data_IF_012846043047
#
_entry.id   IF_012846043047
#
_cell.length_a   1.000
_cell.length_b   1.000
_cell.length_c   1.000
_cell.angle_alpha   90.00
_cell.angle_beta   90.00
_cell.angle_gamma   90.00
#
_symmetry.space_group_name_H-M   'P 1'
#
loop_
_entity.id
_entity.type
_entity.pdbx_description
1 polymer ?
#
# COMPACT_ATOMS: atom_id res chain seq x y z
N UNK A 1 32.50 24.62 -17.35
CA UNK A 1 33.17 23.97 -16.24
C UNK A 1 32.74 22.95 -16.02
N UNK A 2 33.33 21.96 -15.88
CA UNK A 2 33.30 20.47 -15.90
C UNK A 2 33.33 19.89 -14.38
N UNK A 3 32.42 19.60 -14.04
CA UNK A 3 32.62 18.94 -12.53
C UNK A 3 32.85 17.13 -13.60
N UNK A 4 33.33 16.53 -12.16
CA UNK A 4 34.19 14.94 -12.71
C UNK A 4 32.81 14.33 -13.25
N UNK A 5 31.77 14.41 -12.85
CA UNK A 5 30.54 13.70 -12.96
C UNK A 5 29.17 14.18 -14.02
N UNK A 6 29.38 15.72 -14.21
CA UNK A 6 28.41 16.06 -15.16
C UNK A 6 29.44 17.18 -16.06
N UNK A 7 28.60 17.83 -17.34
CA UNK A 7 28.61 18.98 -17.56
C UNK A 7 27.75 20.29 -17.62
N UNK A 8 28.98 21.08 -16.80
CA UNK A 8 27.86 22.42 -16.68
C UNK A 8 27.96 23.31 -17.94
N UNK A 9 26.83 23.67 -18.59
CA UNK A 9 26.28 24.82 -19.35
C UNK A 9 26.65 26.05 -18.85
N UNK A 10 27.63 26.96 -19.37
CA UNK A 10 27.43 28.54 -18.94
C UNK A 10 26.42 29.12 -19.55
N UNK A 11 25.91 29.31 -20.50
CA UNK A 11 24.84 29.62 -21.11
C UNK A 11 23.42 28.17 -21.53
N UNK A 12 22.57 28.88 -21.68
CA UNK A 12 21.52 27.52 -21.94
C UNK A 12 21.27 27.98 -23.52
N UNK A 13 21.61 28.30 -24.13
CA UNK A 13 21.26 28.52 -25.63
C UNK A 13 22.08 26.91 -26.69
N UNK A 14 21.55 27.09 -27.75
CA UNK A 14 21.41 25.86 -28.93
C UNK A 14 22.76 25.69 -29.32
N UNK A 15 24.05 27.13 -29.34
CA UNK A 15 24.89 26.53 -30.40
C UNK A 15 26.12 26.30 -28.77
N UNK A 16 25.85 26.79 -27.56
CA UNK A 16 26.38 26.31 -26.40
C UNK A 16 26.13 24.86 -26.30
N UNK A 17 25.13 24.58 -26.26
CA UNK A 17 24.73 22.63 -26.11
C UNK A 17 25.50 21.93 -27.26
N UNK A 18 25.24 22.39 -28.69
CA UNK A 18 25.40 22.10 -29.58
C UNK A 18 27.60 21.80 -29.79
N UNK A 19 28.35 22.94 -28.81
CA UNK A 19 29.32 22.64 -28.99
C UNK A 19 29.82 21.88 -27.86
N UNK A 20 29.40 21.30 -27.06
CA UNK A 20 29.84 20.75 -25.63
C UNK A 20 28.94 19.27 -26.46
N UNK A 21 28.07 19.15 -26.78
CA UNK A 21 27.74 17.52 -27.30
C UNK A 21 28.81 17.13 -28.37
N UNK A 22 29.38 18.47 -29.06
CA UNK A 22 30.21 17.56 -30.01
C UNK A 22 31.53 17.62 -29.01
N UNK A 23 31.78 18.19 -28.22
CA UNK A 23 33.24 18.11 -27.58
C UNK A 23 33.26 16.69 -26.90
N UNK A 24 32.21 15.98 -26.31
CA UNK A 24 31.89 15.00 -25.79
C UNK A 24 32.12 13.99 -26.50
N UNK A 25 31.05 14.10 -27.98
CA UNK A 25 31.65 13.19 -28.91
C UNK A 25 32.71 12.96 -29.29
N UNK A 26 33.53 14.10 -29.40
CA UNK A 26 34.85 13.65 -29.92
C UNK A 26 35.69 13.18 -28.81
N UNK A 27 35.73 13.15 -27.56
CA UNK A 27 36.74 12.13 -26.38
C UNK A 27 35.56 11.42 -25.78
N UNK A 28 36.19 10.34 -26.34
CA UNK A 28 35.41 9.41 -25.51
C UNK A 28 35.86 8.78 -24.03
N UNK A 29 36.99 8.89 -23.45
CA UNK A 29 37.77 9.23 -22.89
C UNK A 29 37.17 9.89 -21.48
N UNK A 30 36.46 11.15 -21.76
CA UNK A 30 36.20 11.80 -20.78
C UNK A 30 34.60 11.84 -20.76
N UNK A 31 33.81 10.98 -21.70
CA UNK A 31 32.54 10.82 -21.61
C UNK A 31 32.07 9.47 -20.55
N UNK A 32 33.14 8.59 -20.77
CA UNK A 32 33.26 7.45 -19.78
C UNK A 32 33.68 7.68 -18.52
N UNK A 33 34.61 8.44 -18.09
CA UNK A 33 34.78 9.46 -17.30
C UNK A 33 33.71 9.96 -16.24
N UNK A 34 32.86 10.72 -17.32
CA UNK A 34 31.81 11.18 -16.31
C UNK A 34 30.72 10.63 -16.01
N UNK A 35 30.28 9.91 -17.13
CA UNK A 35 29.45 8.66 -17.01
C UNK A 35 30.08 7.69 -15.76
N UNK A 36 30.86 7.27 -15.65
CA UNK A 36 31.32 6.69 -14.86
C UNK A 36 31.06 7.26 -12.86
N UNK A 37 31.31 8.79 -12.72
CA UNK A 37 31.48 9.33 -11.75
C UNK A 37 29.69 9.67 -11.59
N UNK A 38 29.25 10.15 -12.33
CA UNK A 38 28.03 9.84 -12.22
C UNK A 38 27.20 8.89 -11.58
N UNK A 39 27.38 7.97 -12.10
CA UNK A 39 26.82 6.40 -11.56
C UNK A 39 27.14 6.26 -10.35
N UNK A 40 28.35 6.62 -10.26
CA UNK A 40 28.75 6.91 -8.51
C UNK A 40 28.63 7.07 -7.59
N UNK A 41 28.27 8.60 -7.88
CA UNK A 41 27.57 10.13 -7.03
C UNK A 41 25.81 9.15 -6.73
N UNK A 42 25.20 9.21 -8.34
CA UNK A 42 23.93 8.94 -7.87
C UNK A 42 23.67 7.46 -6.87
N UNK A 43 24.15 6.40 -6.83
CA UNK A 43 24.28 5.34 -6.03
C UNK A 43 24.31 6.11 -4.37
N UNK A 44 25.82 6.91 -3.97
CA UNK A 44 25.81 7.73 -3.30
C UNK A 44 24.92 8.50 -2.67
N UNK A 45 24.37 9.41 -3.63
CA UNK A 45 22.85 10.52 -2.95
C UNK A 45 21.50 9.48 -2.99
N UNK A 46 21.37 8.47 -3.45
CA UNK A 46 20.15 7.17 -3.05
C UNK A 46 20.36 6.58 -1.74
N UNK A 47 21.78 6.03 -1.15
CA UNK A 47 22.13 6.16 -0.08
C UNK A 47 22.13 6.86 1.23
N UNK A 48 22.22 8.04 0.82
CA UNK A 48 22.36 9.22 2.00
C UNK A 48 20.71 9.52 1.90
N UNK A 49 20.16 9.89 0.60
CA UNK A 49 18.60 10.01 0.70
C UNK A 49 17.51 9.03 1.05
N UNK A 50 17.85 7.73 1.47
CA UNK A 50 17.65 6.63 1.60
C UNK A 50 17.97 6.63 3.67
N UNK A 51 18.81 7.01 3.92
CA UNK A 51 19.11 6.92 5.36
C UNK A 51 18.52 8.66 5.89
N UNK A 52 18.42 9.43 5.35
CA UNK A 52 17.93 10.82 5.54
C UNK A 52 16.03 10.27 5.83
N UNK A 53 15.11 9.97 4.31
CA UNK A 53 13.98 9.02 4.75
C UNK A 53 13.65 8.62 6.08
N UNK A 54 14.74 7.98 6.06
CA UNK A 54 14.47 6.65 7.70
C UNK A 54 14.66 7.53 8.46
N UNK A 55 15.55 8.46 8.30
CA UNK A 55 15.67 9.13 10.32
C UNK A 55 14.69 10.32 10.14
N UNK A 56 13.92 10.59 9.37
CA UNK A 56 12.49 11.73 9.23
C UNK A 56 11.57 10.65 9.67
N UNK A 57 11.69 9.35 8.81
CA UNK A 57 10.32 8.33 9.47
C UNK A 57 10.50 8.07 10.80
N UNK A 58 11.75 7.50 11.44
CA UNK A 58 12.07 7.56 12.56
C UNK A 58 11.53 8.60 13.59
N UNK A 59 12.03 9.80 13.56
CA UNK A 59 11.60 10.88 14.22
C UNK A 59 10.06 11.89 14.07
N UNK A 60 9.51 11.36 12.89
CA UNK A 60 8.32 11.99 12.53
C UNK A 60 6.99 10.70 12.95
N UNK A 61 7.49 9.82 13.04
CA UNK A 61 6.85 8.31 14.09
C UNK A 61 7.48 7.39 14.36
N UNK A 62 7.55 7.75 15.95
CA UNK A 62 7.81 7.44 17.05
C UNK A 62 7.82 5.89 16.92
N UNK A 63 8.90 4.74 16.77
CA UNK A 63 8.81 3.95 16.71
C UNK A 63 8.26 3.60 17.93
N UNK A 64 6.84 2.93 18.18
CA UNK A 64 5.92 2.33 18.81
C UNK A 64 7.12 0.97 18.86
N UNK A 65 7.32 0.72 19.78
CA UNK A 65 8.50 -0.51 19.99
C UNK A 65 7.58 -1.45 20.19
N UNK A 66 7.50 -2.09 18.08
CA UNK A 66 6.39 -3.08 17.92
C UNK A 66 7.81 -4.37 18.55
N UNK A 67 7.23 -4.22 19.74
CA UNK A 67 7.80 -5.27 20.65
C UNK A 67 7.65 -6.55 19.25
N UNK A 68 8.09 -7.59 18.87
CA UNK A 68 7.97 -8.65 17.82
C UNK A 68 6.85 -9.15 18.00
N UNK A 69 5.75 -8.69 17.87
CA UNK A 69 4.27 -10.12 18.58
C UNK A 69 4.90 -10.96 18.05
N UNK A 70 5.34 -12.02 18.97
CA UNK A 70 5.62 -13.32 18.89
C UNK A 70 4.28 -14.22 18.00
N UNK A 71 3.16 -13.45 17.96
CA UNK A 71 2.08 -14.21 17.24
C UNK A 71 1.79 -13.12 16.21
N UNK A 72 2.25 -13.39 15.10
CA UNK A 72 1.47 -12.72 13.99
C UNK A 72 0.21 -13.01 13.72
N UNK A 73 -0.83 -12.44 13.45
CA UNK A 73 -2.38 -12.65 13.09
C UNK A 73 -2.74 -12.03 11.70
N UNK A 74 -3.20 -12.88 11.72
CA UNK A 74 -4.24 -12.72 10.13
C UNK A 74 -5.46 -12.33 10.80
N UNK A 75 -5.95 -11.49 10.46
CA UNK A 75 -7.44 -10.55 10.60
C UNK A 75 -8.22 -10.02 9.08
N UNK A 76 -9.03 -10.63 8.89
CA UNK A 76 -10.09 -10.12 8.12
C UNK A 76 -10.80 -8.99 8.32
N UNK A 77 -10.81 -7.99 7.66
CA UNK A 77 -11.42 -6.46 8.07
C UNK A 77 -12.38 -6.20 6.80
N UNK A 78 -13.72 -6.58 7.55
CA UNK A 78 -14.72 -6.25 6.81
C UNK A 78 -15.54 -4.65 7.32
N UNK A 79 -15.95 -3.93 6.10
CA UNK A 79 -16.01 -2.57 6.10
C UNK A 79 -16.67 -2.07 4.94
N UNK A 80 -17.19 -0.86 5.27
CA UNK A 80 -17.99 -0.28 3.65
C UNK A 80 -16.69 0.75 3.67
N UNK A 81 -16.21 0.50 2.36
CA UNK A 81 -14.78 1.28 1.77
C UNK A 81 -15.44 2.65 0.99
N UNK A 82 -16.67 2.40 0.27
CA UNK A 82 -17.23 3.18 -0.30
C UNK A 82 -16.70 4.42 -1.68
N UNK A 83 -15.53 3.41 -2.56
CA UNK A 83 -14.68 3.36 -3.66
C UNK A 83 -15.23 4.43 -4.80
N UNK A 84 -16.76 4.03 -4.58
CA UNK A 84 -16.87 5.02 -5.92
C UNK A 84 -17.60 6.39 -5.49
N UNK A 85 -17.17 6.38 -3.84
CA UNK A 85 -17.26 8.00 -3.91
C UNK A 85 -16.63 9.16 -4.33
N UNK A 86 -16.93 10.29 -4.87
CA UNK A 86 -15.78 11.54 -5.30
C UNK A 86 -15.40 11.95 -4.37
N UNK A 87 -16.00 12.07 -3.15
CA UNK A 87 -15.07 12.29 -2.36
C UNK A 87 -13.71 12.04 -1.49
N UNK A 88 -13.47 10.42 -1.97
CA UNK A 88 -12.41 9.91 -1.71
C UNK A 88 -12.28 9.87 -0.15
N UNK A 89 -13.65 10.00 0.98
CA UNK A 89 -13.28 9.62 2.20
C UNK A 89 -13.27 8.26 2.68
N UNK A 90 -12.56 7.35 1.84
CA UNK A 90 -12.62 5.99 2.13
C UNK A 90 -11.45 5.83 2.80
N UNK A 91 -10.43 6.72 2.53
CA UNK A 91 -8.78 6.66 2.87
C UNK A 91 -8.79 7.18 4.53
N UNK A 92 -9.68 7.91 4.95
CA UNK A 92 -9.52 8.11 6.37
C UNK A 92 -11.08 7.95 7.03
N UNK A 93 -11.10 6.85 6.38
CA UNK A 93 -12.54 6.16 7.23
C UNK A 93 -12.04 5.58 8.13
N UNK A 94 -13.14 5.48 9.18
CA UNK A 94 -12.74 4.53 10.52
C UNK A 94 -12.18 3.03 9.93
N UNK A 95 -12.94 2.35 9.33
CA UNK A 95 -12.23 0.93 8.97
C UNK A 95 -10.96 1.36 8.48
N UNK A 96 -10.63 2.09 7.83
CA UNK A 96 -8.96 2.15 7.40
C UNK A 96 -8.34 2.28 8.72
N UNK A 97 -8.59 3.16 9.21
CA UNK A 97 -7.55 3.30 10.75
C UNK A 97 -7.88 2.20 11.24
N UNK A 98 -8.83 1.42 11.34
CA UNK A 98 -8.22 0.17 11.91
C UNK A 98 -7.14 -0.80 11.21
N UNK A 99 -7.55 -0.82 9.82
CA UNK A 99 -6.41 -1.69 8.86
C UNK A 99 -4.99 -1.14 9.61
N UNK A 100 -5.03 0.31 8.92
CA UNK A 100 -3.76 1.12 8.97
C UNK A 100 -3.12 0.45 10.67
N UNK A 101 -3.86 0.50 12.24
CA UNK A 101 -3.65 0.09 13.01
C UNK A 101 -3.57 -1.32 12.95
N UNK A 102 -3.74 -1.71 12.79
CA UNK A 102 -3.52 -3.49 12.63
C UNK A 102 -2.14 -3.69 11.89
N UNK A 103 -2.19 -3.32 10.85
CA UNK A 103 -0.59 -3.48 9.74
C UNK A 103 0.70 -2.91 10.53
N UNK A 104 0.62 -1.81 11.36
CA UNK A 104 1.29 -1.37 12.14
C UNK A 104 1.58 -2.29 13.27
N UNK A 105 0.79 -3.02 13.33
CA UNK A 105 1.22 -3.67 15.02
C UNK A 105 1.49 -4.57 14.76
N UNK A 106 2.00 -5.43 12.99
CA UNK A 106 2.81 -6.17 12.76
C UNK A 106 1.85 -7.33 12.12
N UNK A 107 0.42 -7.22 12.24
CA UNK A 107 -0.60 -8.04 12.03
C UNK A 107 -0.94 -8.17 10.17
N UNK A 108 -1.48 -9.65 10.03
CA UNK A 108 -1.87 -9.71 8.54
C UNK A 108 -2.95 -8.69 8.21
N UNK A 109 -3.40 -7.91 7.29
CA UNK A 109 -4.65 -7.76 7.18
C UNK A 109 -5.34 -7.73 5.53
N UNK A 110 -6.62 -8.45 5.61
CA UNK A 110 -7.27 -8.93 4.46
C UNK A 110 -8.62 -7.72 4.68
N UNK A 111 -8.42 -7.05 3.89
CA UNK A 111 -9.54 -6.12 3.26
C UNK A 111 -11.07 -6.18 2.73
N UNK A 112 -12.14 -6.30 3.26
CA UNK A 112 -12.80 -6.53 2.43
C UNK A 112 -14.22 -5.93 2.73
N UNK A 113 -14.48 -5.25 1.28
CA UNK A 113 -16.06 -3.90 1.52
C UNK A 113 -17.10 -4.84 0.71
N UNK A 114 -17.95 -4.98 1.72
CA UNK A 114 -19.50 -5.42 1.54
C UNK A 114 -20.15 -4.76 0.38
N UNK A 115 -20.40 -3.52 0.43
CA UNK A 115 -21.11 -2.63 -0.59
C UNK A 115 -20.53 -2.39 -2.04
N UNK A 116 -19.20 -2.40 -1.97
CA UNK A 116 -18.41 -2.03 -3.09
C UNK A 116 -18.52 -3.41 -4.21
N UNK A 117 -18.50 -4.68 -3.33
CA UNK A 117 -18.49 -6.01 -3.61
C UNK A 117 -19.07 -6.36 -4.54
N UNK A 118 -20.87 -6.13 -3.73
CA UNK A 118 -21.96 -6.02 -4.74
C UNK A 118 -22.43 -5.44 -5.66
N UNK A 119 -21.73 -4.01 -5.09
CA UNK A 119 -21.53 -2.71 -6.39
C UNK A 119 -21.22 -3.50 -7.60
N UNK A 120 -20.07 -3.81 -7.39
CA UNK A 120 -19.31 -4.10 -8.80
C UNK A 120 -19.53 -5.58 -9.66
N UNK A 121 -20.19 -6.05 -8.23
CA UNK A 121 -21.28 -7.89 -9.52
C UNK A 121 -22.38 -7.10 -9.42
N UNK A 122 -23.11 -6.09 -9.71
CA UNK A 122 -24.29 -6.26 -10.04
C UNK A 122 -24.35 -7.20 -11.57
N UNK A 123 -24.44 -7.44 -12.02
CA UNK A 123 -25.52 -8.28 -12.87
C UNK A 123 -26.13 -8.04 -13.64
N UNK A 124 -26.83 -7.68 -14.87
CA UNK A 124 -27.79 -6.73 -15.51
C UNK A 124 -29.16 -7.39 -14.52
N UNK A 125 -28.73 -8.42 -13.79
CA UNK A 125 -30.03 -7.96 -12.84
C UNK A 125 -30.22 -7.00 -11.71
N UNK A 126 -31.47 -6.42 -11.49
CA UNK A 126 -32.15 -5.26 -10.74
C UNK A 126 -31.68 -5.70 -9.37
N UNK A 127 -31.50 -6.92 -9.13
CA UNK A 127 -31.59 -7.64 -7.75
C UNK A 127 -30.08 -7.61 -7.26
N UNK A 128 -30.08 -6.75 -5.89
CA UNK A 128 -28.30 -7.18 -5.51
C UNK A 128 -28.02 -8.52 -5.26
N UNK A 129 -27.09 -9.65 -5.87
CA UNK A 129 -27.15 -10.39 -5.43
C UNK A 129 -25.87 -10.91 -4.38
N UNK A 130 -26.92 -11.05 -3.12
CA UNK A 130 -26.17 -11.14 -1.64
C UNK A 130 -25.35 -12.42 -1.40
N UNK A 131 -26.40 -13.81 -1.92
CA UNK A 131 -25.95 -15.18 -2.16
C UNK A 131 -24.68 -14.88 -2.94
N UNK A 132 -23.99 -14.45 -3.58
CA UNK A 132 -22.90 -14.59 -4.13
C UNK A 132 -22.15 -13.72 -3.30
N UNK A 133 -22.15 -12.66 -2.52
CA UNK A 133 -21.14 -12.01 -1.30
C UNK A 133 -21.34 -12.88 -0.32
N UNK A 134 -22.14 -13.75 0.41
CA UNK A 134 -21.74 -14.61 1.21
C UNK A 134 -20.64 -15.59 0.78
N UNK A 135 -21.15 -16.27 -0.11
CA UNK A 135 -20.01 -17.09 -1.13
C UNK A 135 -18.45 -16.87 -1.14
N UNK A 136 -18.07 -16.13 -1.59
CA UNK A 136 -17.14 -15.16 -1.96
C UNK A 136 -16.53 -15.11 -0.38
N UNK A 137 -17.10 -14.17 0.59
CA UNK A 137 -17.11 -14.13 2.04
C UNK A 137 -16.47 -15.45 2.54
N UNK A 138 -17.00 -16.37 2.31
CA UNK A 138 -16.75 -17.74 3.08
C UNK A 138 -15.63 -18.33 2.10
N UNK A 139 -15.48 -18.29 0.77
CA UNK A 139 -14.42 -18.71 0.18
C UNK A 139 -12.85 -18.09 0.57
N UNK A 140 -13.09 -16.50 0.75
CA UNK A 140 -12.10 -15.92 1.23
C UNK A 140 -11.57 -16.57 2.36
N UNK A 141 -12.82 -16.28 3.58
CA UNK A 141 -12.56 -16.52 4.84
C UNK A 141 -11.75 -18.21 4.95
N UNK A 142 -11.89 -19.58 4.11
CA UNK A 142 -11.03 -20.74 3.94
C UNK A 142 -9.79 -20.64 3.94
N UNK A 143 -10.04 -19.61 2.37
CA UNK A 143 -8.41 -19.42 1.80
C UNK A 143 -6.96 -18.52 2.75
N UNK A 144 -7.61 -17.99 3.29
CA UNK A 144 -7.03 -16.55 4.02
C UNK A 144 -6.42 -17.49 5.35
N UNK A 145 -7.82 -18.05 6.42
CA UNK A 145 -8.02 -18.33 7.24
C UNK A 145 -7.50 -17.59 8.18
N UNK A 146 -8.41 -17.29 8.64
CA UNK A 146 -7.96 -15.41 9.46
C UNK A 146 -7.99 -15.99 11.41
N UNK A 147 -7.36 -15.29 12.29
CA UNK A 147 -7.36 -15.73 13.74
C UNK A 147 -8.27 -15.00 14.25
N UNK A 148 -9.22 -13.88 13.27
CA UNK A 148 -9.84 -12.34 14.02
C UNK A 148 -10.36 -12.02 12.63
N UNK A 149 -12.02 -12.09 12.51
CA UNK A 149 -12.97 -11.40 11.81
C UNK A 149 -13.55 -10.26 12.75
N UNK A 150 -13.32 -8.94 11.72
CA UNK A 150 -13.18 -7.74 12.45
C UNK A 150 -14.50 -7.23 11.32
N UNK A 151 -15.74 -6.87 12.00
CA UNK A 151 -16.26 -5.83 11.14
C UNK A 151 -17.18 -4.96 11.36
N UNK A 152 -17.47 -3.81 10.76
CA UNK A 152 -18.11 -2.65 11.04
C UNK A 152 -19.00 -2.02 10.10
N UNK A 153 -20.22 -1.41 10.46
CA UNK A 153 -21.06 -0.28 9.02
C UNK A 153 -21.46 -1.94 7.83
N UNK A 154 -21.53 -2.75 8.31
CA UNK A 154 -21.80 -3.88 7.51
C UNK A 154 -23.74 -4.05 7.31
N UNK A 155 -23.89 -3.90 5.88
CA UNK A 155 -25.11 -4.87 5.54
C UNK A 155 -25.60 -5.64 4.66
N UNK A 156 -24.45 -6.45 3.92
CA UNK A 156 -24.81 -7.68 3.60
C UNK A 156 -24.09 -8.80 4.45
N UNK A 157 -23.48 -9.03 5.63
CA UNK A 157 -22.98 -9.87 6.04
C UNK A 157 -24.18 -10.60 7.01
N UNK A 158 -24.28 -11.99 6.91
CA UNK A 158 -25.52 -12.66 7.89
C UNK A 158 -24.82 -13.43 9.15
N UNK A 159 -26.03 -13.61 9.83
CA UNK A 159 -25.67 -14.24 11.45
C UNK A 159 -25.78 -15.92 10.69
N UNK A 160 -25.73 -16.70 9.51
CA UNK A 160 -25.75 -17.77 9.53
C UNK A 160 -23.87 -18.21 8.52
N UNK A 161 -23.61 -17.10 8.07
CA UNK A 161 -22.47 -16.37 7.74
C UNK A 161 -21.64 -16.65 8.63
N UNK A 162 -21.70 -16.29 9.92
CA UNK A 162 -20.88 -15.92 11.12
C UNK A 162 -21.08 -17.18 11.48
N UNK A 163 -22.21 -18.13 12.13
CA UNK A 163 -21.80 -19.39 12.28
C UNK A 163 -21.01 -20.43 11.61
N UNK A 164 -21.33 -20.58 10.41
CA UNK A 164 -20.53 -20.86 9.06
C UNK A 164 -18.81 -20.72 9.61
N UNK A 165 -18.62 -19.67 9.84
CA UNK A 165 -16.90 -19.26 10.33
C UNK A 165 -16.94 -19.89 11.50
N UNK A 166 -17.54 -20.05 12.03
CA UNK A 166 -17.23 -20.75 13.62
C UNK A 166 -17.34 -21.86 13.62
N UNK A 167 -17.67 -22.68 12.83
CA UNK A 167 -18.00 -23.93 12.41
C UNK A 167 -16.68 -24.59 11.66
N UNK A 168 -16.27 -23.24 10.81
CA UNK A 168 -15.00 -24.01 9.94
C UNK A 168 -13.61 -23.44 11.18
N UNK A 169 -13.67 -22.27 11.91
CA UNK A 169 -12.37 -22.08 13.03
C UNK A 169 -13.29 -21.73 13.99
N UNK A 170 -12.91 -22.87 15.11
CA UNK A 170 -13.30 -22.60 16.12
C UNK A 170 -13.07 -21.97 17.44
N UNK A 171 -11.78 -21.73 16.74
CA UNK A 171 -10.84 -20.34 17.42
C UNK A 171 -11.05 -18.90 17.20
N UNK A 172 -11.58 -19.00 16.58
CA UNK A 172 -11.97 -17.58 15.63
C UNK A 172 -12.68 -16.00 16.42
N UNK A 173 -11.98 -15.56 16.51
CA UNK A 173 -12.15 -14.82 17.24
C UNK A 173 -13.78 -13.29 16.66
N UNK A 174 -14.56 -13.69 16.76
CA UNK A 174 -15.44 -12.20 16.15
C UNK A 174 -15.57 -11.09 16.90
N UNK A 175 -15.08 -9.87 16.63
CA UNK A 175 -15.52 -8.53 17.18
C UNK A 175 -15.99 -7.60 16.08
N UNK A 176 -16.93 -7.35 16.39
CA UNK A 176 -17.85 -5.90 16.37
C UNK A 176 -17.09 -4.53 16.61
N UNK A 177 -17.40 -3.53 15.70
CA UNK A 177 -17.07 -2.05 15.66
C UNK A 177 -18.56 -1.44 15.53
N UNK A 178 -18.91 -0.51 16.46
CA UNK A 178 -20.08 0.41 16.31
C UNK A 178 -19.60 1.88 16.09
N UNK A 179 -20.06 2.49 15.54
CA UNK A 179 -19.69 4.26 16.06
C UNK A 179 -21.16 4.46 17.06
#
# INVERSE_FOLDING_TARGET
>A
ETTDDAVILKRLDSNSIYLEIKKLIKNPYKRKKIQRNGRKNVKHLIKINTKLIDQIRENCFPRFNVNYIKNKLKIINLYNQGQKLNHRLFNISLGKKFTNGFVRNGHDVLEISDRDYVRNNKSFSLIPNRNNFQNFLLESFKNYNPDIFFFGHTKNLTLDTLDKFRSINKNLVISQWNE
#
